data_IF_377503564264
#
_entry.id   IF_377503564264
#
_cell.length_a   1.000
_cell.length_b   1.000
_cell.length_c   1.000
_cell.angle_alpha   90.00
_cell.angle_beta   90.00
_cell.angle_gamma   90.00
#
_symmetry.space_group_name_H-M   'P 1'
#
loop_
_entity.id
_entity.type
_entity.pdbx_description
1 polymer ?
#
# COMPACT_ATOMS: atom_id res chain seq x y z
N UNK A 1 11.52 -13.62 3.61
CA UNK A 1 10.66 -13.16 2.82
C UNK A 1 10.99 -13.05 1.26
N UNK A 2 9.97 -13.03 0.46
CA UNK A 2 10.08 -13.01 -0.90
C UNK A 2 10.41 -11.36 -1.11
N UNK A 3 11.79 -11.86 -1.85
CA UNK A 3 12.24 -9.89 -2.52
C UNK A 3 11.66 -9.77 -3.55
N UNK A 4 10.99 -10.66 -4.60
CA UNK A 4 9.81 -9.99 -5.90
C UNK A 4 9.09 -9.78 -5.33
N UNK A 5 7.79 -10.03 -4.26
CA UNK A 5 7.00 -9.50 -3.72
C UNK A 5 7.07 -8.05 -2.76
N UNK A 6 8.33 -8.38 -1.93
CA UNK A 6 8.82 -6.99 -1.72
C UNK A 6 9.01 -5.77 -2.54
N UNK A 7 9.70 -5.98 -3.49
CA UNK A 7 9.88 -5.10 -4.83
C UNK A 7 8.62 -4.57 -5.64
N UNK A 8 7.94 -5.57 -5.75
CA UNK A 8 6.26 -5.18 -6.01
C UNK A 8 5.52 -4.69 -5.11
N UNK A 9 5.65 -4.31 -3.87
CA UNK A 9 4.78 -3.98 -2.97
C UNK A 9 5.28 -2.19 -3.26
N UNK A 10 6.93 -2.36 -3.01
CA UNK A 10 7.32 -1.16 -3.53
C UNK A 10 6.77 -0.27 -4.58
N UNK A 11 6.95 -0.38 -5.30
CA UNK A 11 6.66 -0.31 -7.07
C UNK A 11 5.24 0.07 -6.76
N UNK A 12 4.14 -0.29 -6.43
CA UNK A 12 2.70 -0.40 -6.17
C UNK A 12 2.79 0.80 -5.18
N UNK A 13 3.57 0.79 -3.78
CA UNK A 13 3.37 1.91 -3.06
C UNK A 13 3.76 3.32 -3.94
N UNK A 14 4.96 3.33 -4.67
CA UNK A 14 5.47 4.72 -5.66
C UNK A 14 4.07 5.01 -6.65
N UNK A 15 3.83 3.77 -7.37
CA UNK A 15 2.54 4.33 -8.21
C UNK A 15 1.71 4.91 -7.78
N UNK A 16 0.71 4.71 -6.78
CA UNK A 16 -0.44 4.86 -5.62
C UNK A 16 0.12 6.65 -5.42
N UNK A 17 1.57 6.64 -4.97
CA UNK A 17 1.43 7.94 -4.31
C UNK A 17 1.85 8.96 -5.42
N UNK A 18 2.84 8.38 -6.77
CA UNK A 18 2.13 9.56 -8.27
C UNK A 18 0.75 9.38 -8.87
N UNK A 19 -0.13 9.09 -8.36
CA UNK A 19 -1.47 9.23 -8.82
C UNK A 19 -2.31 9.53 -7.73
N UNK A 20 -1.30 10.72 -6.40
CA UNK A 20 -1.98 11.29 -5.56
C UNK A 20 -3.11 10.48 -4.57
N UNK A 21 -2.43 9.41 -4.55
CA UNK A 21 -2.81 8.76 -3.24
C UNK A 21 -1.85 8.35 -2.41
N UNK A 22 -2.41 7.38 -1.33
CA UNK A 22 -1.54 7.24 -0.24
C UNK A 22 -1.63 5.49 0.22
N UNK A 23 -0.39 4.77 0.36
CA UNK A 23 -0.32 3.30 0.47
C UNK A 23 -0.53 3.31 2.26
N UNK A 24 -1.53 2.87 2.94
CA UNK A 24 -1.39 2.44 4.19
C UNK A 24 -1.02 1.53 5.07
N UNK A 25 0.16 0.95 5.55
CA UNK A 25 0.27 -0.26 5.89
C UNK A 25 0.90 -0.96 7.49
N UNK A 26 0.68 -1.66 7.76
CA UNK A 26 1.25 -1.94 9.39
C UNK A 26 2.80 -1.47 10.12
N UNK A 27 3.04 -0.09 9.71
CA UNK A 27 4.20 0.38 10.53
C UNK A 27 4.06 0.66 11.99
N UNK A 28 5.12 1.32 12.19
CA UNK A 28 5.57 1.95 13.50
C UNK A 28 4.89 3.77 13.21
N UNK A 29 5.50 3.98 11.72
CA UNK A 29 5.30 4.93 11.42
C UNK A 29 3.55 5.44 11.36
N UNK A 30 3.47 4.81 10.99
CA UNK A 30 1.72 4.94 10.86
C UNK A 30 0.67 5.25 12.14
N UNK A 31 1.12 4.39 13.45
CA UNK A 31 1.13 4.25 14.62
C UNK A 31 1.41 6.03 15.43
N UNK A 32 2.41 6.18 15.04
CA UNK A 32 3.33 7.39 15.36
C UNK A 32 2.52 8.79 14.81
N UNK A 33 1.85 8.46 13.49
CA UNK A 33 1.24 9.55 12.60
C UNK A 33 -0.18 9.74 13.72
N UNK A 34 -0.68 8.36 13.73
CA UNK A 34 -2.27 8.94 14.73
C UNK A 34 -1.84 9.25 16.14
N UNK A 35 -1.01 9.18 16.75
CA UNK A 35 -0.44 9.38 18.34
C UNK A 35 -0.26 11.15 18.12
N UNK A 36 -0.12 11.75 17.18
CA UNK A 36 0.21 13.05 17.17
C UNK A 36 -1.15 13.70 17.11
N UNK A 37 -1.58 14.46 17.77
CA UNK A 37 -2.55 15.58 18.32
C UNK A 37 -3.58 14.54 18.48
N UNK A 38 -3.61 13.53 18.49
CA UNK A 38 -4.99 12.65 18.90
C UNK A 38 -5.21 11.99 17.97
N UNK A 39 -4.39 11.95 16.89
CA UNK A 39 -5.05 11.41 15.38
C UNK A 39 -5.54 12.15 14.46
N UNK A 40 -5.65 13.46 14.85
CA UNK A 40 -6.07 14.45 14.05
C UNK A 40 -5.35 14.30 13.00
N UNK A 41 -4.09 14.67 12.99
CA UNK A 41 -3.33 14.88 11.69
C UNK A 41 -3.30 14.02 10.88
N UNK A 42 -2.86 12.06 11.18
CA UNK A 42 -3.31 11.67 10.32
C UNK A 42 -5.05 11.03 9.84
N UNK A 43 -6.04 11.85 10.66
CA UNK A 43 -7.22 11.46 9.98
C UNK A 43 -7.41 12.53 8.65
N UNK A 44 -6.63 13.71 8.77
CA UNK A 44 -6.19 14.52 8.14
C UNK A 44 -5.70 14.17 6.58
N UNK A 45 -5.12 13.46 6.88
CA UNK A 45 -4.15 13.17 5.96
C UNK A 45 -4.83 12.11 4.50
N UNK A 46 -5.26 11.04 5.50
CA UNK A 46 -6.40 10.21 5.78
C UNK A 46 -7.37 10.49 4.09
N UNK A 47 -8.20 11.57 5.25
CA UNK A 47 -9.40 11.87 4.60
C UNK A 47 -9.28 13.19 3.24
N UNK A 48 -8.04 13.46 3.03
CA UNK A 48 -7.84 14.17 1.67
C UNK A 48 -7.65 13.73 0.72
N UNK A 49 -7.09 11.98 0.72
CA UNK A 49 -6.28 11.71 -0.29
C UNK A 49 -7.59 10.96 -1.13
N UNK A 50 -7.57 10.93 -1.88
CA UNK A 50 -8.66 10.14 -3.20
C UNK A 50 -8.60 8.98 -3.42
N UNK A 51 -7.16 8.46 -3.36
CA UNK A 51 -7.39 6.68 -3.67
C UNK A 51 -6.11 6.39 -2.26
N UNK A 52 -7.01 5.87 -1.78
CA UNK A 52 -6.16 4.75 -0.44
C UNK A 52 -5.86 3.39 -1.11
N UNK A 53 -4.14 2.83 -0.23
CA UNK A 53 -4.33 1.10 -0.86
C UNK A 53 -4.05 0.56 0.93
N UNK A 54 -5.16 0.14 1.13
CA UNK A 54 -4.86 -0.58 2.35
C UNK A 54 -4.08 -2.03 2.48
N UNK A 55 -3.14 -2.45 2.80
CA UNK A 55 -2.35 -3.30 2.82
C UNK A 55 -2.55 -4.10 4.15
N UNK A 56 -2.33 -5.20 4.50
CA UNK A 56 -2.37 -6.05 5.49
C UNK A 56 -1.74 -5.47 7.05
N UNK A 57 -2.86 -5.62 8.29
CA UNK A 57 -2.71 -4.83 9.21
C UNK A 57 -2.98 -6.11 10.54
N UNK A 58 -2.36 -6.13 11.47
CA UNK A 58 -2.85 -6.20 12.78
C UNK A 58 -4.68 -5.60 13.08
N UNK A 59 -4.98 -6.73 13.55
CA UNK A 59 -6.85 -6.39 13.89
C UNK A 59 -6.00 -5.07 14.44
N UNK A 60 -5.99 -4.53 15.83
CA UNK A 60 -5.90 -3.08 16.27
C UNK A 60 -5.17 -1.90 15.14
N UNK A 61 -4.67 -1.89 14.65
CA UNK A 61 -4.66 -1.23 13.34
C UNK A 61 -5.76 -1.17 12.26
N UNK A 62 -5.98 -2.03 12.14
CA UNK A 62 -7.21 -2.45 10.85
C UNK A 62 -8.62 -1.46 11.70
N UNK A 63 -9.01 -1.63 12.91
CA UNK A 63 -10.34 -1.02 13.61
C UNK A 63 -9.94 0.58 13.79
N UNK A 64 -8.29 1.23 14.02
CA UNK A 64 -8.14 2.82 13.49
C UNK A 64 -8.54 2.79 12.01
N UNK A 65 -8.51 2.35 11.18
CA UNK A 65 -8.72 2.45 10.14
C UNK A 65 -10.38 2.46 9.66
N UNK A 66 -11.04 1.14 10.17
CA UNK A 66 -12.11 0.83 9.99
C UNK A 66 -13.03 2.72 10.35
N UNK A 67 -12.97 3.03 11.66
CA UNK A 67 -13.15 4.33 11.51
C UNK A 67 -13.15 5.27 10.89
N UNK A 68 -11.92 5.65 10.40
CA UNK A 68 -11.51 6.44 9.43
C UNK A 68 -12.16 6.74 7.86
N UNK A 69 -11.85 5.47 7.25
CA UNK A 69 -12.60 5.28 5.96
C UNK A 69 -13.73 4.38 6.18
N UNK A 70 -14.52 4.36 7.31
CA UNK A 70 -15.96 3.49 7.24
C UNK A 70 -15.55 1.99 6.48
N UNK A 71 -14.72 1.05 7.18
CA UNK A 71 -15.32 -0.16 6.70
C UNK A 71 -16.24 -1.19 7.43
N UNK A 72 -16.16 -1.99 6.50
CA UNK A 72 -17.35 -3.07 7.28
C UNK A 72 -16.59 -3.99 8.03
N UNK A 73 -17.35 -4.60 8.66
CA UNK A 73 -16.39 -6.14 9.55
C UNK A 73 -16.07 -6.94 8.12
N UNK A 74 -16.45 -7.20 7.68
CA UNK A 74 -15.78 -7.93 6.80
C UNK A 74 -14.28 -7.67 5.76
N UNK A 75 -14.49 -5.91 5.79
CA UNK A 75 -13.14 -5.23 4.75
C UNK A 75 -11.97 -5.37 6.16
N UNK A 76 -12.65 -5.08 7.43
CA UNK A 76 -11.50 -5.28 8.48
C UNK A 76 -10.91 -6.95 7.81
N UNK A 77 -12.12 -7.98 8.22
CA UNK A 77 -11.62 -9.34 8.62
C UNK A 77 -10.34 -9.70 7.25
N UNK A 78 -10.65 -8.85 6.18
CA UNK A 78 -10.07 -9.04 4.76
C UNK A 78 -8.66 -8.38 5.09
N UNK A 79 -8.42 -7.02 5.16
CA UNK A 79 -7.28 -6.79 5.96
C UNK A 79 -6.42 -7.30 6.88
N UNK A 80 -6.90 -7.98 8.04
CA UNK A 80 -6.26 -9.26 8.54
C UNK A 80 -5.62 -10.51 8.07
N UNK A 81 -6.21 -10.27 7.04
CA UNK A 81 -6.22 -11.68 6.18
C UNK A 81 -5.31 -11.59 4.91
N UNK A 82 -4.98 -10.45 4.64
CA UNK A 82 -4.28 -9.80 3.36
C UNK A 82 -2.90 -10.55 3.26
N UNK A 83 -2.00 -11.09 2.11
CA UNK A 83 -0.77 -11.26 1.93
C UNK A 83 -0.07 -10.55 1.57
N UNK A 84 1.20 -10.54 1.59
CA UNK A 84 1.87 -9.46 0.38
C UNK A 84 1.45 -9.66 -0.89
N UNK A 85 1.31 -8.31 -1.68
CA UNK A 85 0.89 -7.88 -2.57
C UNK A 85 -0.81 -7.99 -3.10
N UNK A 86 -1.51 -7.96 -1.55
CA UNK A 86 -2.54 -7.85 -1.51
C UNK A 86 -3.53 -6.64 -0.76
N UNK A 87 -4.23 -6.28 -0.74
CA UNK A 87 -4.83 -5.19 -0.23
C UNK A 87 -6.37 -4.57 -0.44
N UNK A 88 -6.73 -3.56 0.22
CA UNK A 88 -7.86 -2.76 -0.05
C UNK A 88 -8.05 -1.74 -0.46
N UNK A 89 -8.23 -1.40 -2.41
CA UNK A 89 -8.38 -0.27 -3.05
C UNK A 89 -9.39 0.51 -2.72
N UNK A 90 -8.96 1.66 -2.24
CA UNK A 90 -10.59 2.54 -2.26
C UNK A 90 -10.58 3.73 -2.61
N UNK A 91 -11.23 4.01 -3.73
CA UNK A 91 -11.25 4.68 -4.30
C UNK A 91 -12.67 5.75 -3.74
N UNK A 92 -12.63 6.72 -3.51
CA UNK A 92 -14.46 7.38 -3.14
C UNK A 92 -14.31 6.49 -1.94
N UNK A 93 -16.00 6.16 -2.17
CA UNK A 93 -16.53 5.23 -0.99
C UNK A 93 -16.66 3.78 -1.87
N UNK A 94 -15.89 3.80 -3.06
CA UNK A 94 -15.66 2.28 -3.58
C UNK A 94 -14.66 1.30 -2.74
N UNK A 95 -14.76 0.11 -1.87
CA UNK A 95 -13.56 -0.37 -1.52
C UNK A 95 -13.77 -1.90 -2.37
N UNK A 96 -12.83 -1.93 -3.24
CA UNK A 96 -12.25 -3.05 -3.90
C UNK A 96 -10.84 -4.19 -3.75
N UNK A 97 -11.22 -5.75 -2.76
CA UNK A 97 -10.01 -5.53 -2.52
C UNK A 97 -9.31 -6.67 -4.06
N UNK A 98 -8.06 -6.15 -3.57
CA UNK A 98 -7.20 -6.55 -5.07
C UNK A 98 -5.84 -7.40 -4.68
N UNK A 99 -5.59 -8.24 -5.51
CA UNK A 99 -4.58 -9.22 -5.05
C UNK A 99 -3.44 -8.70 -6.90
N UNK A 100 -2.33 -8.91 -6.51
CA UNK A 100 -1.16 -8.50 -7.60
C UNK A 100 -0.30 -9.68 -7.52
N UNK A 101 -0.22 -10.09 -9.09
CA UNK A 101 0.24 -11.64 -8.44
C UNK A 101 1.23 -11.11 -10.30
N UNK A 102 2.35 -11.59 -9.84
CA UNK A 102 3.51 -10.83 -10.59
C UNK A 102 4.55 -12.16 -11.18
N UNK A 103 4.59 -12.49 -12.92
CA UNK A 103 4.85 -13.33 -13.43
C UNK A 103 6.43 -12.53 -13.21
N UNK A 104 7.05 -13.77 -13.54
CA UNK A 104 8.73 -13.45 -14.20
C UNK A 104 9.56 -12.07 -14.50
N UNK A 105 8.18 -11.90 -15.53
CA UNK A 105 8.37 -11.06 -17.00
C UNK A 105 8.28 -9.21 -16.29
N UNK A 106 7.23 -9.83 -15.18
CA UNK A 106 6.46 -8.67 -15.30
C UNK A 106 7.53 -8.08 -13.62
N UNK A 107 7.94 -8.87 -13.23
CA UNK A 107 9.15 -8.36 -11.62
C UNK A 107 9.71 -7.94 -12.40
N UNK A 108 10.93 -8.59 -13.48
CA UNK A 108 11.97 -8.08 -14.29
C UNK A 108 11.76 -6.44 -14.74
N UNK A 109 10.52 -6.07 -15.05
CA UNK A 109 10.37 -4.86 -15.48
C UNK A 109 10.10 -3.89 -14.45
N UNK A 110 9.56 -4.34 -13.47
CA UNK A 110 9.13 -3.72 -12.45
C UNK A 110 10.25 -3.08 -11.55
N UNK A 111 11.65 -3.91 -11.55
CA UNK A 111 13.08 -3.95 -10.47
C UNK A 111 13.67 -2.97 -11.50
N UNK A 112 13.30 -2.94 -12.63
CA UNK A 112 14.40 -1.66 -13.31
C UNK A 112 14.26 -0.71 -13.55
N UNK A 113 14.52 0.13 -12.60
CA UNK A 113 14.65 1.79 -12.46
C UNK A 113 15.09 1.93 -13.73
N UNK A 114 15.00 3.52 -13.65
CA UNK A 114 15.36 4.26 -15.29
C UNK A 114 17.24 3.91 -14.72
N UNK A 115 17.18 4.39 -13.54
CA UNK A 115 19.06 4.42 -13.45
C UNK A 115 19.33 2.71 -13.83
N UNK A 116 19.01 2.12 -13.25
CA UNK A 116 19.43 0.54 -13.48
C UNK A 116 19.33 -0.25 -15.28
N UNK A 117 18.41 0.71 -15.79
CA UNK A 117 17.76 0.66 -16.96
C UNK A 117 19.19 1.14 -17.45
N UNK A 118 19.86 2.08 -17.08
CA UNK A 118 20.86 3.32 -17.84
C UNK A 118 22.18 2.07 -17.85
N UNK A 119 22.45 1.97 -16.03
CA UNK A 119 23.39 0.51 -15.93
C UNK A 119 23.89 -0.60 -16.79
N UNK A 120 22.44 -1.11 -17.10
CA UNK A 120 22.13 -2.31 -17.84
C UNK A 120 22.30 -2.01 -19.14
N UNK A 121 22.03 -1.09 -19.65
CA UNK A 121 22.90 -0.69 -21.32
C UNK A 121 24.08 -0.61 -21.38
N UNK A 122 24.86 -0.01 -20.41
CA UNK A 122 25.93 0.08 -20.31
C UNK A 122 27.04 -0.98 -20.37
N UNK A 123 26.35 -1.90 -19.46
CA UNK A 123 27.16 -3.16 -18.84
C UNK A 123 26.65 -4.60 -20.38
N UNK A 124 25.94 -4.07 -21.18
CA UNK A 124 25.27 -5.19 -21.81
C UNK A 124 25.79 -5.11 -23.40
N UNK A 125 27.55 -3.90 -23.46
CA UNK A 125 28.05 -3.94 -24.81
C UNK A 125 28.66 -4.90 -24.77
#
# INVERSE_FOLDING_TARGET
>A
SNPLAAAYVQEMVKTIRGLGGIAITSTQGMQDLFSLEGGKYGKGILDSSRIKFVMQMEEQEARLIQQILNLSEEEVRQITRFRRGEGLLCIGYNHVPVAFHVTKKEYDAITTSPTDRQARKKGSK
#
